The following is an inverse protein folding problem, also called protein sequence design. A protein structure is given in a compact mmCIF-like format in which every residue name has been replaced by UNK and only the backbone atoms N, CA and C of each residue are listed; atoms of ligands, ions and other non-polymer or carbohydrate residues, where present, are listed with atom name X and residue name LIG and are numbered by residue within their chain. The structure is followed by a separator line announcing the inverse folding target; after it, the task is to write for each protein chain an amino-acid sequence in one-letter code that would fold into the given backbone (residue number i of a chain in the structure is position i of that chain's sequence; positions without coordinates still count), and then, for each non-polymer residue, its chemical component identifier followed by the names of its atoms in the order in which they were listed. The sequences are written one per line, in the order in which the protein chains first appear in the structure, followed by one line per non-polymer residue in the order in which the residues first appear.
data_IF_587829777669
#
_entry.id   IF_587829777669
#
_cell.length_a   1.000
_cell.length_b   1.000
_cell.length_c   1.000
_cell.angle_alpha   90.00
_cell.angle_beta   90.00
_cell.angle_gamma   90.00
#
_symmetry.space_group_name_H-M   'P 1'
#
loop_
_entity.id
_entity.type
_entity.pdbx_description
1 polymer ?
#
# COMPACT_ATOMS: atom_id res chain seq x y z
N UNK A 1 6.82 -11.84 3.84
CA UNK A 1 6.79 -11.31 2.88
C UNK A 1 5.37 -10.84 2.10
N UNK A 2 4.63 -10.03 2.27
CA UNK A 2 3.59 -9.34 2.05
C UNK A 2 3.50 -9.67 0.50
N UNK A 3 2.14 -9.89 -0.25
CA UNK A 3 2.05 -9.92 -1.03
C UNK A 3 1.67 -8.92 -2.06
N UNK A 4 2.02 -8.06 -3.31
CA UNK A 4 1.52 -7.43 -3.86
C UNK A 4 0.00 -7.56 -4.65
N UNK A 5 -1.13 -7.57 -4.99
CA UNK A 5 -2.10 -7.17 -4.97
C UNK A 5 -2.31 -6.17 -6.63
N UNK A 6 -3.36 -6.59 -7.68
CA UNK A 6 -3.61 -5.41 -8.35
C UNK A 6 -5.16 -5.26 -8.75
N UNK A 7 -4.91 -4.05 -8.66
CA UNK A 7 -6.50 -3.60 -8.75
C UNK A 7 -6.95 -2.92 -10.00
N UNK A 8 -8.33 -3.00 -10.99
CA UNK A 8 -8.62 -2.63 -12.11
C UNK A 8 -9.54 -1.45 -11.07
N UNK A 9 -9.00 -0.07 -12.27
CA UNK A 9 -9.70 1.22 -11.79
C UNK A 9 -9.56 1.51 -13.41
N UNK A 10 -10.83 2.05 -13.45
CA UNK A 10 -11.19 2.11 -14.59
C UNK A 10 -10.50 1.44 -16.12
N UNK A 11 -9.80 2.24 -16.94
CA UNK A 11 -8.69 1.61 -17.76
C UNK A 11 -7.76 1.46 -17.64
N UNK A 12 -7.14 1.53 -16.02
CA UNK A 12 -5.69 1.53 -15.43
C UNK A 12 -5.58 0.51 -14.37
N UNK A 13 -4.74 -0.35 -14.12
CA UNK A 13 -4.57 -1.54 -13.50
C UNK A 13 -3.34 -0.39 -11.73
N UNK A 14 -3.31 -1.03 -10.95
CA UNK A 14 -2.98 -0.59 -9.43
C UNK A 14 -2.52 -1.52 -8.78
N UNK A 15 -1.21 -1.81 -8.50
CA UNK A 15 -0.49 -2.34 -7.41
C UNK A 15 -0.33 -1.41 -6.38
N UNK A 16 -0.86 -2.35 -5.41
CA UNK A 16 -1.12 -1.98 -3.65
C UNK A 16 -0.93 -3.17 -3.38
N UNK A 17 -0.04 -2.96 -2.30
CA UNK A 17 0.30 -3.76 -0.77
C UNK A 17 -0.35 -3.24 0.14
N UNK A 18 -1.09 -4.62 0.93
CA UNK A 18 -1.75 -4.33 2.57
C UNK A 18 -0.95 -4.55 3.10
N UNK A 19 -0.60 -4.13 4.82
CA UNK A 19 0.31 -4.28 6.30
C UNK A 19 -1.12 -4.38 7.32
N UNK A 20 -0.37 -5.14 7.76
CA UNK A 20 -1.42 -4.97 9.58
C UNK A 20 -2.69 -6.29 9.35
N UNK A 21 -3.51 -5.69 10.09
CA UNK A 21 -4.70 -6.63 10.26
C UNK A 21 -5.89 -6.10 9.79
N UNK A 22 -7.11 -6.82 8.76
CA UNK A 22 -7.75 -6.32 8.52
C UNK A 22 -9.03 -5.54 8.98
N UNK A 23 -9.51 -6.18 10.56
CA UNK A 23 -10.14 -5.70 10.94
C UNK A 23 -9.57 -4.22 12.00
N UNK A 24 -8.25 -3.67 11.88
CA UNK A 24 -8.00 -2.91 11.88
C UNK A 24 -8.54 -1.19 11.17
N UNK A 25 -8.69 -0.24 11.56
CA UNK A 25 -9.36 1.38 10.32
C UNK A 25 -8.49 1.05 9.53
N UNK A 26 -8.69 1.03 7.86
CA UNK A 26 -7.80 1.09 7.11
C UNK A 26 -7.23 2.82 6.96
N UNK A 27 -5.78 2.89 6.96
CA UNK A 27 -4.94 4.01 6.20
C UNK A 27 -4.23 3.80 4.71
N UNK A 28 -4.97 4.82 3.80
CA UNK A 28 -4.20 4.57 2.89
C UNK A 28 -2.85 5.69 2.44
N UNK A 29 -1.78 4.96 1.67
CA UNK A 29 -0.91 5.97 1.42
C UNK A 29 -0.95 6.47 0.45
N UNK A 30 -0.72 7.83 0.16
CA UNK A 30 -1.05 8.44 -1.23
C UNK A 30 0.57 8.94 -1.16
N UNK A 31 1.53 8.81 -2.42
CA UNK A 31 2.86 8.83 -2.18
C UNK A 31 2.93 9.93 -3.41
N UNK A 32 4.48 10.63 -3.47
CA UNK A 32 4.35 12.06 -4.41
C UNK A 32 4.33 11.88 -5.84
N UNK A 33 5.08 13.05 -6.16
CA UNK A 33 5.18 13.04 -7.58
C UNK A 33 6.31 12.15 -8.11
N UNK A 34 6.00 11.04 -8.92
CA UNK A 34 7.54 10.91 -9.76
C UNK A 34 7.85 9.30 -8.68
N UNK A 35 7.10 8.65 -7.62
CA UNK A 35 7.70 7.46 -6.70
C UNK A 35 6.48 7.30 -6.58
N UNK A 36 7.29 5.54 -6.78
CA UNK A 36 6.00 4.43 -6.65
C UNK A 36 5.67 3.77 -5.26
N UNK A 37 5.06 2.92 -5.03
CA UNK A 37 4.48 2.46 -3.80
C UNK A 37 5.57 1.97 -2.77
N UNK A 38 6.54 1.73 -3.15
CA UNK A 38 8.11 0.98 -2.68
C UNK A 38 8.87 1.89 -2.40
N UNK A 39 9.20 3.02 -2.21
CA UNK A 39 9.25 4.31 -1.77
C UNK A 39 9.17 4.35 -0.53
N UNK A 40 8.25 4.16 0.04
CA UNK A 40 7.72 3.92 1.84
C UNK A 40 8.79 2.99 2.07
N UNK A 41 9.15 3.15 3.16
CA UNK A 41 10.34 2.22 3.84
C UNK A 41 9.19 0.75 4.57
N UNK A 42 9.43 -0.43 3.96
CA UNK A 42 8.16 -1.15 4.89
C UNK A 42 8.10 -0.93 5.82
N UNK A 43 9.00 -0.83 7.29
CA UNK A 43 9.15 -0.57 8.47
C UNK A 43 7.83 0.72 8.95
N UNK A 44 8.52 1.73 8.08
CA UNK A 44 7.14 2.39 7.94
C UNK A 44 5.64 1.87 8.22
N UNK A 45 5.43 1.22 7.30
CA UNK A 45 4.08 1.10 6.81
C UNK A 45 3.79 -0.23 8.04
N UNK A 46 4.74 -0.98 8.23
CA UNK A 46 4.22 -2.09 9.87
C UNK A 46 4.02 -1.38 10.81
N UNK A 47 4.98 -0.18 10.93
CA UNK A 47 4.62 0.42 12.26
C UNK A 47 3.35 1.54 12.58
N UNK A 48 2.87 1.96 10.69
CA UNK A 48 1.78 2.79 10.97
C UNK A 48 0.04 1.66 11.49
N UNK A 49 0.47 0.07 10.73
CA UNK A 49 -0.34 -0.68 10.82
C UNK A 49 -0.69 -1.40 11.92
N UNK A 50 0.12 -1.12 12.67
CA UNK A 50 0.42 -2.25 13.90
C UNK A 50 -0.12 -1.75 15.15
#
# INVERSE_FOLDING_TARGET
MNTEKRIKVGDIELAVQEFGDAGHQAIVLIMGLGMPMVSWPESFCVALAA
#
